data_IF_134996474422
#
_entry.id   IF_134996474422
#
_cell.length_a   1.000
_cell.length_b   1.000
_cell.length_c   1.000
_cell.angle_alpha   90.00
_cell.angle_beta   90.00
_cell.angle_gamma   90.00
#
_symmetry.space_group_name_H-M   'P 1'
#
loop_
_entity.id
_entity.type
_entity.pdbx_description
1 polymer ?
#
# COMPACT_ATOMS: atom_id res chain seq x y z
N UNK A 1 -1.98 -2.36 13.70
CA UNK A 1 -2.77 -2.51 12.74
C UNK A 1 -4.01 -1.10 13.55
N UNK A 2 -4.14 0.35 12.79
CA UNK A 2 -4.98 1.10 12.98
C UNK A 2 -6.55 0.59 13.32
N UNK A 3 -7.47 0.88 14.14
CA UNK A 3 -8.37 -0.09 14.73
C UNK A 3 -9.58 0.29 13.44
N UNK A 4 -10.65 -0.80 13.33
CA UNK A 4 -11.07 -0.92 11.94
C UNK A 4 -10.86 -0.71 10.86
N UNK A 5 -9.50 -0.70 10.57
CA UNK A 5 -8.83 -0.20 9.17
C UNK A 5 -9.44 -1.56 8.45
N UNK A 6 -8.09 -2.73 9.13
CA UNK A 6 -8.74 -4.29 8.68
C UNK A 6 -9.27 -5.28 9.26
N UNK A 7 -9.62 -6.20 8.37
CA UNK A 7 -9.76 -7.70 9.43
C UNK A 7 -8.92 -8.40 9.69
N UNK A 8 -8.94 -9.19 10.18
CA UNK A 8 -7.45 -10.07 10.61
C UNK A 8 -7.01 -10.82 9.27
N UNK A 9 -8.55 -11.26 8.41
CA UNK A 9 -8.29 -11.66 7.16
C UNK A 9 -7.02 -10.95 5.87
N UNK A 10 -7.44 -9.73 6.13
CA UNK A 10 -6.96 -8.69 5.44
C UNK A 10 -5.48 -8.55 5.64
N UNK A 11 -5.30 -8.78 6.96
CA UNK A 11 -3.56 -8.30 7.38
C UNK A 11 -3.02 -9.64 7.37
N UNK A 12 -3.44 -11.20 7.46
CA UNK A 12 -3.25 -12.03 6.72
C UNK A 12 -2.52 -12.52 5.43
N UNK A 13 -3.38 -11.54 4.51
CA UNK A 13 -3.07 -11.73 3.07
C UNK A 13 -2.26 -10.71 2.52
N UNK A 14 -2.23 -9.42 3.34
CA UNK A 14 -1.14 -8.38 3.65
C UNK A 14 0.59 -9.31 4.04
N UNK A 15 0.31 -10.22 4.87
CA UNK A 15 1.71 -11.12 5.39
C UNK A 15 1.83 -12.00 4.05
N UNK A 16 0.61 -13.02 3.41
CA UNK A 16 1.25 -13.89 2.92
C UNK A 16 1.74 -13.10 1.06
N UNK A 17 1.92 -12.01 1.05
CA UNK A 17 1.98 -11.08 0.02
C UNK A 17 3.56 -10.57 0.18
N UNK A 18 3.84 -10.25 1.19
CA UNK A 18 5.20 -9.99 1.97
C UNK A 18 6.07 -11.09 1.98
N UNK A 19 5.63 -12.21 2.37
CA UNK A 19 6.26 -13.51 1.97
C UNK A 19 6.34 -13.71 0.85
N UNK A 20 5.68 -13.78 -0.79
CA UNK A 20 5.80 -14.57 -1.46
C UNK A 20 6.71 -13.21 -2.31
N UNK A 21 6.85 -11.91 -2.45
CA UNK A 21 7.72 -11.32 -2.73
C UNK A 21 9.13 -11.79 -2.12
N UNK A 22 9.23 -11.91 -1.03
CA UNK A 22 10.54 -12.54 -0.49
C UNK A 22 11.37 -13.70 -1.50
N UNK A 23 10.42 -14.76 -1.26
CA UNK A 23 10.78 -15.86 -2.01
C UNK A 23 10.59 -15.83 -3.50
N UNK A 24 9.96 -15.04 -4.34
CA UNK A 24 9.65 -14.88 -5.66
C UNK A 24 10.32 -13.98 -6.57
N UNK A 25 10.96 -13.19 -5.88
CA UNK A 25 11.28 -11.65 -6.84
C UNK A 25 12.66 -11.48 -5.86
N UNK A 26 12.66 -12.07 -5.07
CA UNK A 26 13.83 -11.46 -3.77
C UNK A 26 13.69 -10.21 -3.36
N UNK A 27 12.65 -9.42 -3.26
CA UNK A 27 12.74 -8.12 -2.72
C UNK A 27 12.48 -8.90 -0.96
N UNK A 28 13.58 -7.99 0.03
CA UNK A 28 13.25 -7.58 0.88
C UNK A 28 12.05 -6.70 1.34
N UNK A 29 11.68 -7.30 2.43
CA UNK A 29 10.52 -6.97 3.10
C UNK A 29 10.47 -7.54 4.58
N UNK A 30 9.99 -6.90 5.80
CA UNK A 30 10.22 -7.61 7.30
C UNK A 30 9.55 -8.45 7.29
N UNK A 31 10.43 -9.14 8.01
CA UNK A 31 9.99 -10.65 8.42
C UNK A 31 9.04 -10.95 9.46
N UNK A 32 8.05 -11.97 9.48
CA UNK A 32 6.98 -11.62 10.52
C UNK A 32 7.91 -12.81 11.53
N UNK A 33 7.59 -12.11 12.88
CA UNK A 33 7.57 -12.97 14.43
C UNK A 33 6.50 -13.75 14.99
N UNK A 34 6.16 -14.77 15.02
CA UNK A 34 5.20 -15.50 15.65
C UNK A 34 5.07 -15.46 16.72
N UNK A 35 4.14 -15.18 17.24
CA UNK A 35 3.80 -15.50 18.68
C UNK A 35 4.27 -16.48 19.13
N UNK A 36 4.38 -16.51 20.82
CA UNK A 36 4.75 -18.07 21.54
C UNK A 36 3.49 -19.26 21.29
N UNK A 37 2.42 -18.76 20.51
CA UNK A 37 1.62 -19.77 20.40
C UNK A 37 1.32 -20.09 18.29
N UNK A 38 2.29 -19.64 17.72
CA UNK A 38 3.06 -20.15 16.63
C UNK A 38 1.98 -19.06 15.44
N UNK A 39 0.93 -17.97 15.79
CA UNK A 39 -0.06 -17.33 15.38
C UNK A 39 0.74 -16.11 14.83
N UNK A 40 0.97 -15.73 13.38
CA UNK A 40 1.60 -14.22 12.48
C UNK A 40 0.39 -12.68 13.09
N UNK A 41 -0.68 -13.11 13.21
CA UNK A 41 -1.65 -12.22 13.94
C UNK A 41 -1.50 -12.10 15.44
N UNK A 42 -2.10 -11.34 16.07
CA UNK A 42 -2.12 -11.65 17.52
C UNK A 42 -3.28 -10.52 18.18
N UNK A 43 -4.59 -10.84 18.40
CA UNK A 43 -5.67 -10.45 18.85
C UNK A 43 -5.43 -9.76 20.06
N UNK A 44 -5.35 -8.53 20.85
CA UNK A 44 -5.63 -8.06 21.74
C UNK A 44 -6.68 -7.08 22.32
N UNK A 45 -7.29 -7.14 23.45
CA UNK A 45 -8.24 -5.94 23.84
C UNK A 45 -7.28 -5.04 24.62
N UNK A 46 -7.86 -3.90 24.20
CA UNK A 46 -7.53 -2.36 24.60
C UNK A 46 -8.68 -1.28 24.87
N UNK A 47 -8.85 -0.90 25.88
CA UNK A 47 -10.13 0.17 26.29
C UNK A 47 -11.55 -0.08 25.94
N UNK A 48 -11.59 -1.88 25.96
CA UNK A 48 -12.90 -2.35 25.52
C UNK A 48 -12.84 -2.22 24.12
N UNK A 49 -12.16 -2.57 23.25
CA UNK A 49 -11.83 -2.40 21.75
C UNK A 49 -10.42 -3.74 21.47
N UNK A 50 -11.19 -4.50 20.38
CA UNK A 50 -10.30 -5.33 19.63
C UNK A 50 -9.49 -4.93 18.78
N UNK A 51 -8.02 -5.05 19.41
CA UNK A 51 -6.51 -4.72 18.14
C UNK A 51 -5.88 -6.21 17.53
N UNK A 52 -5.92 -5.50 16.61
CA UNK A 52 -4.37 -6.74 15.73
C UNK A 52 -3.57 -6.25 15.80
N UNK A 53 -2.62 -6.55 16.22
CA UNK A 53 -0.46 -6.93 16.29
C UNK A 53 -0.48 -7.84 15.25
N UNK A 54 0.61 -7.71 14.65
CA UNK A 54 1.94 -8.42 14.15
C UNK A 54 3.26 -7.91 14.52
N UNK A 55 3.65 -8.92 14.83
CA UNK A 55 5.85 -8.76 15.58
C UNK A 55 6.28 -8.88 13.72
N UNK A 56 6.93 -8.16 13.95
CA UNK A 56 8.00 -7.95 12.53
C UNK A 56 9.57 -7.84 13.02
N UNK A 57 10.33 -8.97 12.11
CA UNK A 57 11.46 -8.85 12.87
C UNK A 57 12.45 -7.09 12.82
N UNK A 58 13.37 -6.75 13.95
CA UNK A 58 13.91 -5.60 12.97
C UNK A 58 14.55 -4.84 12.07
N UNK A 59 14.39 -4.14 11.23
CA UNK A 59 14.94 -3.54 9.89
C UNK A 59 16.31 -3.07 10.34
N UNK A 60 17.68 -3.69 9.88
CA UNK A 60 18.24 -2.69 9.48
C UNK A 60 18.37 -1.52 8.81
N UNK A 61 18.97 -0.53 8.58
CA UNK A 61 18.92 0.50 7.68
C UNK A 61 18.31 2.65 8.41
N UNK A 62 18.33 2.93 7.29
CA UNK A 62 17.97 4.40 7.32
C UNK A 62 16.93 4.68 6.21
N UNK A 63 16.35 5.30 6.64
CA UNK A 63 15.47 6.15 5.40
C UNK A 63 16.83 6.98 4.59
N UNK A 64 16.30 7.09 3.39
CA UNK A 64 17.53 7.83 2.74
C UNK A 64 17.50 9.29 2.91
N UNK A 65 18.23 9.45 3.52
CA UNK A 65 18.44 11.74 3.68
C UNK A 65 17.99 12.36 2.00
N UNK A 66 17.62 13.06 2.32
CA UNK A 66 17.02 14.18 1.07
C UNK A 66 18.02 14.34 0.31
N UNK A 67 19.23 14.77 0.49
CA UNK A 67 20.54 14.99 -0.64
C UNK A 67 20.59 13.58 -1.32
N UNK A 68 19.99 12.44 -1.49
CA UNK A 68 20.29 11.81 -2.32
C UNK A 68 18.86 11.07 -2.99
N UNK A 69 17.66 12.16 -3.17
CA UNK A 69 16.37 11.46 -3.70
C UNK A 69 16.39 10.99 -4.90
N UNK A 70 17.06 11.60 -5.91
CA UNK A 70 17.02 10.92 -7.54
C UNK A 70 17.61 9.75 -8.14
N UNK A 71 18.47 9.14 -6.76
CA UNK A 71 19.04 7.43 -7.00
C UNK A 71 17.98 6.80 -6.32
N UNK A 72 17.35 7.55 -5.40
CA UNK A 72 16.21 6.71 -4.42
C UNK A 72 15.28 6.36 -5.43
N UNK A 73 14.37 7.55 -6.02
CA UNK A 73 13.79 7.29 -6.90
C UNK A 73 13.87 6.03 -7.83
N UNK A 74 15.08 5.94 -8.48
CA UNK A 74 15.48 5.06 -9.44
C UNK A 74 15.31 3.39 -8.75
N UNK A 75 15.89 3.81 -7.63
CA UNK A 75 15.35 2.09 -6.45
C UNK A 75 14.34 2.03 -6.78
N UNK A 76 13.27 2.91 -6.12
CA UNK A 76 11.94 2.68 -6.15
C UNK A 76 11.09 2.49 -7.31
N UNK A 77 11.37 2.80 -8.33
CA UNK A 77 10.78 2.02 -9.73
C UNK A 77 10.97 1.14 -10.29
N UNK A 78 12.45 0.69 -9.59
CA UNK A 78 12.58 -0.88 -10.10
C UNK A 78 11.99 -1.75 -9.34
N UNK A 79 11.79 -1.11 -8.30
CA UNK A 79 11.38 -2.02 -6.85
C UNK A 79 9.62 -2.44 -7.16
N UNK A 80 8.97 -1.54 -7.57
CA UNK A 80 8.14 -0.88 -7.99
C UNK A 80 7.27 -1.90 -9.39
N UNK A 81 8.39 -1.65 -9.94
CA UNK A 81 8.10 -2.26 -11.54
C UNK A 81 8.25 -3.65 -11.13
N UNK A 82 8.98 -4.46 -9.81
CA UNK A 82 9.23 -5.79 -9.60
C UNK A 82 8.13 -6.28 -9.28
N UNK A 83 7.35 -5.58 -8.26
CA UNK A 83 6.57 -5.85 -7.46
C UNK A 83 5.28 -5.89 -8.26
N UNK A 84 5.18 -5.26 -9.77
CA UNK A 84 4.29 -5.17 -10.34
C UNK A 84 4.63 -6.46 -11.40
N UNK A 85 5.65 -7.18 -11.83
CA UNK A 85 5.53 -7.90 -12.74
C UNK A 85 4.96 -9.40 -11.99
N UNK A 86 5.75 -9.01 -10.51
CA UNK A 86 4.77 -10.35 -9.32
C UNK A 86 3.70 -10.60 -9.20
N UNK A 87 3.14 -9.14 -9.10
CA UNK A 87 1.21 -9.23 -9.16
C UNK A 87 0.56 -9.64 -10.34
N UNK A 88 1.61 -9.71 -11.55
CA UNK A 88 0.83 -10.20 -12.63
C UNK A 88 0.09 -11.39 -13.20
N UNK A 89 1.71 -12.05 -12.54
CA UNK A 89 1.88 -13.55 -12.71
C UNK A 89 1.62 -14.41 -11.40
N UNK A 90 1.62 -13.72 -10.57
CA UNK A 90 1.46 -14.53 -8.76
C UNK A 90 0.08 -15.33 -9.27
N UNK A 91 0.16 -16.79 -8.55
CA UNK A 91 -1.54 -17.28 -8.60
C UNK A 91 -1.50 -16.92 -6.65
N UNK A 92 -2.40 -15.79 -6.61
CA UNK A 92 -3.34 -15.48 -5.77
C UNK A 92 -3.64 -16.51 -5.22
N UNK A 93 -3.62 -16.61 -3.65
CA UNK A 93 -4.31 -18.01 -3.22
C UNK A 93 -6.10 -17.53 -3.04
N UNK A 94 -6.74 -18.58 -3.27
CA UNK A 94 -8.29 -18.46 -3.16
C UNK A 94 -8.30 -17.83 -1.18
N UNK A 95 -7.86 -17.92 -0.45
CA UNK A 95 -8.12 -17.30 0.72
C UNK A 95 -7.45 -15.31 1.00
N UNK A 96 -6.74 -14.72 -0.20
CA UNK A 96 -6.49 -13.62 -0.33
C UNK A 96 -7.37 -12.84 0.07
N UNK A 97 -7.46 -11.70 0.28
CA UNK A 97 -8.34 -10.55 0.65
C UNK A 97 -7.57 -9.51 0.98
N UNK A 98 -7.08 -8.78 0.02
CA UNK A 98 -7.49 -6.95 0.24
C UNK A 98 -8.54 -5.84 -0.20
N UNK A 99 -8.79 -5.04 -0.22
CA UNK A 99 -9.53 -3.96 -0.38
C UNK A 99 -8.93 -3.54 -1.79
N UNK A 100 -9.80 -2.89 -2.72
CA UNK A 100 -9.42 -2.43 -4.11
C UNK A 100 -9.15 -0.58 -3.30
N UNK A 101 -8.03 -0.09 -4.52
CA UNK A 101 -8.01 1.68 -4.71
C UNK A 101 -8.94 1.50 -5.79
N UNK A 102 -10.07 1.70 -6.30
CA UNK A 102 -10.59 2.02 -7.42
C UNK A 102 -11.62 3.08 -7.32
N UNK A 103 -12.16 3.31 -8.34
CA UNK A 103 -13.10 4.72 -8.08
C UNK A 103 -14.10 4.83 -6.78
N UNK A 104 -14.81 3.80 -6.41
CA UNK A 104 -15.98 3.46 -5.35
C UNK A 104 -15.14 3.59 -4.37
N UNK A 105 -13.84 3.11 -4.16
CA UNK A 105 -13.15 3.32 -2.98
C UNK A 105 -12.41 4.62 -2.67
N UNK A 106 -12.06 4.89 -3.82
CA UNK A 106 -11.02 6.48 -3.64
C UNK A 106 -11.76 7.91 -3.84
N UNK A 107 -13.05 7.78 -4.47
CA UNK A 107 -14.15 9.19 -5.00
C UNK A 107 -15.89 8.70 -3.94
N UNK A 108 -15.99 7.35 -4.04
CA UNK A 108 -17.36 7.23 -3.95
C UNK A 108 -18.13 7.58 -2.41
N UNK A 109 -19.00 6.74 -2.34
CA UNK A 109 -19.63 6.78 -0.63
C UNK A 109 -18.84 5.93 0.36
N UNK A 110 -18.48 5.02 -0.54
CA UNK A 110 -17.06 4.19 0.39
C UNK A 110 -15.73 4.45 0.28
N UNK A 111 -15.14 5.70 0.26
CA UNK A 111 -13.98 6.20 0.06
C UNK A 111 -13.17 6.20 1.38
N UNK A 112 -12.47 5.01 1.28
CA UNK A 112 -11.56 4.55 2.75
C UNK A 112 -10.98 6.04 3.33
N UNK A 113 -10.73 6.95 2.71
CA UNK A 113 -10.41 7.81 3.85
C UNK A 113 -11.04 9.20 3.72
N UNK A 114 -12.48 9.22 3.93
CA UNK A 114 -13.59 9.78 3.78
C UNK A 114 -13.28 11.01 2.53
N UNK A 115 -14.69 11.40 2.50
CA UNK A 115 -15.06 12.23 1.41
C UNK A 115 -14.19 13.55 1.28
N UNK A 116 -12.73 13.50 0.45
CA UNK A 116 -12.34 14.96 0.10
C UNK A 116 -13.17 16.19 0.32
N UNK A 117 -14.08 16.33 0.04
CA UNK A 117 -15.81 17.32 0.07
C UNK A 117 -15.87 17.75 1.85
N UNK A 118 -15.65 16.85 2.78
CA UNK A 118 -15.75 16.77 4.35
C UNK A 118 -14.36 17.89 4.69
N UNK A 119 -13.21 17.95 3.95
CA UNK A 119 -12.12 18.40 4.63
C UNK A 119 -12.07 19.11 5.08
N UNK A 120 -11.11 19.82 5.71
CA UNK A 120 -10.72 21.41 6.19
C UNK A 120 -11.07 22.48 5.65
N UNK A 121 -11.15 23.22 5.62
CA UNK A 121 -11.13 24.45 4.92
C UNK A 121 -11.75 24.52 3.26
N UNK A 122 -12.23 23.01 2.62
CA UNK A 122 -13.14 23.21 1.94
C UNK A 122 -14.36 23.54 1.48
N UNK A 123 -14.20 24.90 0.92
CA UNK A 123 -15.75 25.75 0.94
C UNK A 123 -16.22 25.44 -0.64
N UNK A 124 -17.12 25.80 -0.51
CA UNK A 124 -18.15 25.52 -1.83
C UNK A 124 -17.71 26.09 -3.12
N UNK A 125 -16.34 26.90 -3.69
CA UNK A 125 -15.55 27.12 -4.96
C UNK A 125 -14.78 25.96 -4.80
N UNK A 126 -13.71 25.65 -3.60
CA UNK A 126 -13.48 24.64 -4.02
C UNK A 126 -14.12 22.94 -4.16
N UNK A 127 -15.05 23.11 -4.02
CA UNK A 127 -15.89 21.58 -3.53
C UNK A 127 -15.96 21.64 -5.30
N UNK A 128 -16.46 23.01 -5.60
CA UNK A 128 -17.17 22.81 -7.24
C UNK A 128 -15.61 22.18 -8.02
N UNK A 129 -15.21 23.02 -7.49
CA UNK A 129 -13.00 23.05 -8.77
C UNK A 129 -13.02 21.48 -8.26
N UNK A 130 -12.86 20.95 -7.05
CA UNK A 130 -12.49 18.87 -6.72
C UNK A 130 -13.35 18.50 -7.68
N UNK A 131 -14.87 19.01 -7.97
CA UNK A 131 -15.90 17.96 -8.59
C UNK A 131 -15.82 17.83 -10.49
N UNK A 132 -15.23 18.80 -10.64
CA UNK A 132 -14.81 19.02 -11.93
C UNK A 132 -13.59 18.26 -12.20
N UNK A 133 -12.23 18.08 -11.44
CA UNK A 133 -11.48 17.71 -11.61
C UNK A 133 -11.82 16.27 -11.14
N UNK A 134 -12.69 15.45 -10.40
CA UNK A 134 -12.83 14.10 -9.99
C UNK A 134 -13.86 13.96 -11.65
N UNK A 135 -14.51 14.70 -11.86
CA UNK A 135 -15.19 14.21 -13.07
C UNK A 135 -14.40 13.64 -14.32
N UNK A 136 -13.01 14.70 -14.66
CA UNK A 136 -11.88 14.31 -15.76
C UNK A 136 -11.01 13.28 -14.80
N UNK A 137 -10.82 12.84 -13.65
CA UNK A 137 -10.01 11.66 -13.30
C UNK A 137 -11.14 10.32 -13.64
N UNK A 138 -12.42 10.53 -13.30
CA UNK A 138 -13.34 9.12 -13.15
C UNK A 138 -12.93 8.87 -14.70
N UNK A 139 -13.71 9.68 -15.75
CA UNK A 139 -13.69 9.53 -16.96
C UNK A 139 -12.65 9.12 -17.77
N UNK A 140 -11.12 9.39 -17.20
CA UNK A 140 -10.05 8.66 -17.68
C UNK A 140 -9.84 7.27 -17.31
N UNK A 141 -9.88 7.36 -15.90
CA UNK A 141 -9.87 5.87 -15.35
C UNK A 141 -10.82 5.15 -16.04
N UNK A 142 -12.09 5.52 -16.14
CA UNK A 142 -13.15 5.02 -17.24
C UNK A 142 -12.46 4.16 -18.84
N UNK A 143 -11.73 4.91 -19.00
CA UNK A 143 -11.45 4.82 -20.62
C UNK A 143 -9.70 4.02 -20.26
N UNK A 144 -9.23 4.31 -19.63
CA UNK A 144 -7.88 3.42 -19.25
C UNK A 144 -8.16 1.77 -18.90
N UNK A 145 -9.63 1.49 -17.71
CA UNK A 145 -9.96 0.63 -17.89
C UNK A 145 -9.21 -0.42 -16.18
N UNK A 146 -9.62 -1.23 -16.10
CA UNK A 146 -9.17 -2.40 -15.03
C UNK A 146 -8.60 -3.44 -15.82
N UNK A 147 -7.66 -3.60 -17.07
CA UNK A 147 -7.30 -4.38 -17.62
C UNK A 147 -6.38 -5.43 -16.53
N UNK A 148 -6.06 -7.30 -16.53
CA UNK A 148 -4.84 -7.26 -15.90
C UNK A 148 -3.42 -6.80 -15.91
N UNK A 149 -3.24 -5.66 -17.00
CA UNK A 149 -1.76 -6.18 -17.70
C UNK A 149 -1.78 -3.73 -17.17
N UNK A 150 -2.88 -3.73 -16.19
CA UNK A 150 -3.30 -2.54 -15.96
C UNK A 150 -3.40 -1.82 -14.54
N UNK A 151 -4.26 -3.04 -13.79
CA UNK A 151 -4.61 -3.46 -12.48
C UNK A 151 -4.81 -4.44 -12.02
N UNK A 152 -4.11 -4.62 -10.55
CA UNK A 152 -3.68 -5.81 -9.62
C UNK A 152 -3.10 -5.17 -8.45
N UNK A 153 -2.34 -6.56 -8.03
CA UNK A 153 -2.04 -5.90 -6.22
C UNK A 153 -1.00 -4.68 -6.48
N UNK A 154 -1.10 -4.10 -6.13
CA UNK A 154 0.07 -2.57 -5.60
C UNK A 154 0.13 -2.50 -3.97
N UNK A 155 1.45 -1.98 -3.80
CA UNK A 155 2.13 -1.94 -2.62
C UNK A 155 0.83 0.13 -2.31
N UNK A 156 0.16 1.04 -2.95
CA UNK A 156 -0.43 1.84 -2.52
C UNK A 156 0.02 3.39 -1.87
N UNK A 157 1.64 2.81 -1.44
CA UNK A 157 2.33 3.54 -0.49
C UNK A 157 3.58 3.84 -0.85
N UNK A 158 3.96 3.85 -2.38
CA UNK A 158 5.74 3.78 -2.37
C UNK A 158 6.11 4.59 -2.15
N UNK A 159 6.37 4.82 -1.19
CA UNK A 159 7.18 6.65 -1.27
C UNK A 159 8.85 6.42 -0.53
N UNK A 160 9.83 6.97 -0.39
CA UNK A 160 11.38 7.27 -0.09
C UNK A 160 11.26 6.91 1.05
N UNK A 161 10.34 7.22 2.19
CA UNK A 161 10.39 6.93 3.57
C UNK A 161 9.84 5.12 4.14
N UNK A 162 9.03 4.62 3.24
CA UNK A 162 9.32 3.47 2.87
C UNK A 162 9.81 2.47 2.48
N UNK A 163 10.92 3.04 2.24
CA UNK A 163 12.21 2.11 1.69
C UNK A 163 13.20 2.38 2.54
N UNK A 164 14.29 1.60 3.35
CA UNK A 164 15.18 1.36 4.62
C UNK A 164 16.76 0.78 3.55
N UNK A 165 17.20 1.25 3.79
CA UNK A 165 18.48 1.38 3.20
C UNK A 165 19.51 0.74 4.53
N UNK A 166 20.09 -0.58 4.26
CA UNK A 166 20.65 -0.92 5.03
C UNK A 166 22.66 -0.58 5.01
N UNK A 167 23.72 -0.75 5.66
CA UNK A 167 24.82 0.27 5.57
C UNK A 167 25.77 -0.96 4.49
N UNK A 168 25.20 -2.13 3.59
CA UNK A 168 25.57 -2.61 2.84
C UNK A 168 25.03 -2.39 1.28
N UNK A 169 24.04 -1.34 1.44
CA UNK A 169 23.71 -0.95 -0.22
C UNK A 169 21.66 -1.76 -0.55
N UNK A 170 21.49 -2.66 0.56
CA UNK A 170 20.48 -3.56 0.12
C UNK A 170 19.04 -2.74 0.30
N UNK A 171 18.08 -2.50 -0.45
CA UNK A 171 16.95 -1.56 0.21
C UNK A 171 15.46 -2.79 0.36
N UNK A 172 14.80 -2.30 1.62
CA UNK A 172 13.73 -3.21 2.29
C UNK A 172 12.87 -2.19 2.49
N UNK A 173 11.54 -2.74 1.12
CA UNK A 173 10.26 -2.28 1.53
C UNK A 173 9.36 -2.16 2.53
N UNK A 174 8.89 -1.50 3.14
CA UNK A 174 8.17 -1.08 4.71
C UNK A 174 6.60 -0.56 4.06
N UNK A 175 5.84 -1.51 5.49
CA UNK A 175 4.70 -0.32 5.91
C UNK A 175 3.26 -1.15 4.45
N UNK A 176 3.38 -2.20 4.08
CA UNK A 176 2.46 -2.73 3.33
C UNK A 176 0.70 -2.60 3.66
N UNK A 177 0.59 -2.16 4.71
CA UNK A 177 -0.74 -1.81 5.50
C UNK A 177 -1.87 -1.11 4.61
N UNK A 178 -1.42 -0.34 3.60
CA UNK A 178 -2.15 0.00 2.32
C UNK A 178 -2.16 -0.57 1.10
N UNK A 179 -1.89 -1.69 1.00
CA UNK A 179 -1.44 -2.94 -0.88
C UNK A 179 -2.95 -3.45 -1.09
N UNK A 180 -2.95 -3.36 -1.61
CA UNK A 180 -4.46 -3.41 -2.24
C UNK A 180 -4.61 -3.77 -3.80
N UNK A 181 -5.64 -4.09 -4.53
CA UNK A 181 -6.02 -4.24 -5.78
C UNK A 181 -6.05 -2.31 -6.06
N UNK A 182 -5.19 -2.14 -7.57
CA UNK A 182 -5.08 -0.80 -7.69
C UNK A 182 -4.71 -0.90 -9.17
N UNK A 183 -4.57 0.23 -9.83
CA UNK A 183 -4.02 0.70 -11.11
C UNK A 183 -2.36 0.48 -10.90
N UNK A 184 -1.50 0.11 -11.74
CA UNK A 184 -0.05 -0.27 -11.47
C UNK A 184 0.47 1.15 -11.50
N UNK A 185 0.23 2.18 -12.06
CA UNK A 185 0.53 3.58 -12.15
C UNK A 185 0.27 4.53 -10.94
N UNK A 186 -1.11 4.01 -9.94
CA UNK A 186 -0.63 4.52 -9.01
C UNK A 186 0.17 4.62 -7.93
N UNK A 187 1.17 3.47 -7.88
CA UNK A 187 2.48 3.38 -7.27
C UNK A 187 3.10 4.37 -7.50
N UNK A 188 2.90 4.55 -9.01
CA UNK A 188 4.30 5.79 -9.26
C UNK A 188 3.72 7.44 -8.55
N UNK A 189 2.04 7.50 -8.73
CA UNK A 189 1.64 8.62 -8.14
C UNK A 189 1.75 8.78 -7.01
N UNK A 190 1.53 7.63 -5.74
CA UNK A 190 2.12 7.81 -4.41
C UNK A 190 3.42 8.34 -4.34
N UNK A 191 4.99 7.72 -4.98
CA UNK A 191 5.94 8.17 -4.90
C UNK A 191 6.53 9.85 -5.14
N UNK A 192 5.77 10.05 -6.06
CA UNK A 192 5.37 11.53 -6.09
C UNK A 192 4.41 12.16 -5.23
N UNK A 193 4.08 11.44 -4.45
CA UNK A 193 2.79 12.69 -3.74
C UNK A 193 3.75 13.13 -2.15
N UNK A 194 3.94 14.69 -2.76
CA UNK A 194 4.69 14.91 -1.49
C UNK A 194 3.48 14.87 -0.15
N UNK A 195 4.33 15.21 1.38
CA UNK A 195 3.75 15.75 2.63
C UNK A 195 2.99 17.19 2.39
#
# INVERSE_FOLDING_TARGET
HRLGYHSRAEILSELIWLEALRTDEGIKTPEVISSRQGKKVVSIESSGEQRFCVMFDFVEGKELAQANAAEGYVILGELAARMHRHAKSWKIPSSFNRFSWDLGTSFGDGARWGRYKDGIDVDQELTELFERVELTIRRRLLTYGQDPSRFGLIHADMRLSNLLWDDFGEVCVIDFDDSGFGWFFYDLASALSLY
#
